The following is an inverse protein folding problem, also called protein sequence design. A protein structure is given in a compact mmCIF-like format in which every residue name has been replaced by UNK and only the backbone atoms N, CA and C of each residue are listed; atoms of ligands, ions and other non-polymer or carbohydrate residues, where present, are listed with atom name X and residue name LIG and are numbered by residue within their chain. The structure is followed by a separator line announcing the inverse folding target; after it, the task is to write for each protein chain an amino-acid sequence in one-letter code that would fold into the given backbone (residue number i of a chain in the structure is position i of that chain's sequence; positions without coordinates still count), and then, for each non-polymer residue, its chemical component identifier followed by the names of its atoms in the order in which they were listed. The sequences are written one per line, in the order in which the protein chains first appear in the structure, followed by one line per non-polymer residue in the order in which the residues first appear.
data_IF_794125290139
#
_entry.id   IF_794125290139
#
_cell.length_a   1.000
_cell.length_b   1.000
_cell.length_c   1.000
_cell.angle_alpha   90.00
_cell.angle_beta   90.00
_cell.angle_gamma   90.00
#
_symmetry.space_group_name_H-M   'P 1'
#
loop_
_entity.id
_entity.type
_entity.pdbx_description
1 polymer ?
#
# COMPACT_ATOMS: atom_id res chain seq x y z
N UNK A 1 -36.98 -1.23 2.72
CA UNK A 1 -36.06 -1.94 3.01
C UNK A 1 -35.51 -1.96 1.48
N UNK A 2 -35.25 -1.94 0.36
CA UNK A 2 -34.74 -1.91 -0.98
C UNK A 2 -33.35 -2.13 -1.08
N UNK A 3 -32.79 -3.17 -1.24
CA UNK A 3 -31.01 -3.78 -2.15
C UNK A 3 -31.78 -4.64 -3.01
N UNK A 4 -31.65 -3.81 -4.43
CA UNK A 4 -32.23 -4.27 -5.67
C UNK A 4 -30.74 -5.81 -6.02
N UNK A 5 -31.31 -7.06 -5.80
CA UNK A 5 -31.07 -8.22 -6.01
C UNK A 5 -29.56 -8.50 -5.86
N UNK A 6 -28.99 -9.46 -6.51
CA UNK A 6 -27.51 -9.85 -6.05
C UNK A 6 -27.13 -8.76 -7.06
N UNK A 7 -27.21 -8.25 -7.74
CA UNK A 7 -26.00 -6.86 -7.97
C UNK A 7 -25.74 -6.00 -7.46
N UNK A 8 -26.43 -5.83 -6.55
CA UNK A 8 -25.61 -4.94 -5.36
C UNK A 8 -24.96 -5.39 -4.52
N UNK A 9 -24.58 -6.55 -4.35
CA UNK A 9 -23.21 -7.07 -3.87
C UNK A 9 -22.25 -7.66 -4.85
N UNK A 10 -22.68 -7.76 -6.10
CA UNK A 10 -21.23 -7.86 -7.05
C UNK A 10 -20.89 -6.60 -7.17
N UNK A 11 -21.52 -5.75 -7.63
CA UNK A 11 -20.84 -4.08 -7.50
C UNK A 11 -20.27 -3.48 -6.32
N UNK A 12 -20.74 -3.76 -5.18
CA UNK A 12 -19.99 -3.42 -3.79
C UNK A 12 -19.26 -4.00 -3.50
N UNK A 13 -18.59 -5.28 -3.83
CA UNK A 13 -17.46 -6.71 -3.85
C UNK A 13 -16.53 -6.41 -4.48
N UNK A 14 -17.01 -5.87 -6.32
CA UNK A 14 -16.15 -5.18 -6.76
C UNK A 14 -15.31 -4.02 -6.76
N UNK A 15 -16.07 -3.21 -5.97
CA UNK A 15 -15.08 -1.78 -5.56
C UNK A 15 -14.10 -1.85 -4.72
N UNK A 16 -14.71 -2.71 -3.53
CA UNK A 16 -14.07 -2.92 -2.22
C UNK A 16 -13.13 -3.45 -2.52
N UNK A 17 -12.95 -4.70 -3.36
CA UNK A 17 -11.55 -5.60 -4.15
C UNK A 17 -10.64 -3.93 -4.39
N UNK A 18 -11.25 -3.13 -5.41
CA UNK A 18 -10.41 -2.12 -6.19
C UNK A 18 -9.98 -1.10 -5.07
N UNK A 19 -10.52 -0.75 -4.26
CA UNK A 19 -10.23 -0.26 -3.44
C UNK A 19 -9.28 -1.16 -2.67
N UNK A 20 -9.47 -1.73 -1.68
CA UNK A 20 -8.41 -2.74 -1.10
C UNK A 20 -6.95 -2.79 -2.39
N UNK A 21 -7.15 -3.59 -3.48
CA UNK A 21 -5.52 -3.38 -4.30
C UNK A 21 -5.33 -2.05 -4.13
N UNK A 22 -5.84 -0.93 -4.68
CA UNK A 22 -5.32 0.30 -4.55
C UNK A 22 -4.50 1.34 -2.92
N UNK A 23 -4.99 0.99 -2.02
CA UNK A 23 -4.54 1.22 -0.93
C UNK A 23 -3.48 0.28 -0.55
N UNK A 24 -3.48 -1.27 -0.88
CA UNK A 24 -2.21 -2.23 -1.03
C UNK A 24 -0.87 -1.30 -1.59
N UNK A 25 -1.24 -1.15 -2.74
CA UNK A 25 -0.30 -0.41 -4.26
C UNK A 25 0.22 0.85 -3.69
N UNK A 26 -0.40 1.66 -2.62
CA UNK A 26 0.01 3.15 -2.08
C UNK A 26 1.22 2.10 -1.09
N UNK A 27 0.20 1.16 -0.06
CA UNK A 27 1.20 1.54 1.24
C UNK A 27 2.37 0.56 0.59
N UNK A 28 2.96 -0.27 -0.42
CA UNK A 28 3.67 -0.93 -0.36
C UNK A 28 4.43 0.21 -1.62
N UNK A 29 4.27 1.45 -2.10
CA UNK A 29 4.96 2.01 -3.20
C UNK A 29 5.98 2.42 -2.63
N UNK A 30 6.49 2.77 -0.80
CA UNK A 30 8.11 3.20 -0.88
C UNK A 30 8.91 1.64 -0.72
N UNK A 31 8.26 0.50 -0.57
CA UNK A 31 9.22 -0.84 -1.23
C UNK A 31 9.46 -0.86 -2.10
N UNK A 32 8.23 -0.70 -3.06
CA UNK A 32 8.85 -0.53 -4.72
C UNK A 32 9.82 0.27 -5.34
N UNK A 33 9.86 1.29 -4.97
CA UNK A 33 10.70 2.69 -5.23
C UNK A 33 11.62 2.51 -4.75
N UNK A 34 12.12 1.53 -3.63
CA UNK A 34 13.76 1.43 -2.74
C UNK A 34 14.28 -0.20 -3.59
N UNK A 35 13.47 -0.92 -4.20
CA UNK A 35 13.75 -2.42 -5.03
C UNK A 35 13.71 -1.64 -6.29
N UNK A 36 13.30 -0.75 -7.21
CA UNK A 36 13.53 -0.03 -8.69
C UNK A 36 14.74 0.39 -8.71
N UNK A 37 15.34 1.21 -7.40
CA UNK A 37 16.24 1.73 -6.87
C UNK A 37 17.46 0.89 -6.96
N UNK A 38 17.54 -0.23 -6.65
CA UNK A 38 18.40 -1.09 -6.25
C UNK A 38 19.04 -0.81 -4.71
N UNK A 39 18.57 -0.17 -3.78
CA UNK A 39 19.10 0.49 -2.99
C UNK A 39 19.67 -0.89 -1.96
N UNK A 40 20.59 -0.41 -1.41
CA UNK A 40 21.46 -1.47 -0.40
C UNK A 40 20.75 -1.67 1.09
N UNK A 41 19.71 -0.86 0.98
CA UNK A 41 18.90 -0.75 2.22
C UNK A 41 17.06 -1.10 2.07
N UNK A 42 17.10 -1.91 0.65
CA UNK A 42 15.65 -2.12 0.41
C UNK A 42 15.44 -3.10 1.42
N UNK A 43 15.82 -3.73 2.01
CA UNK A 43 15.11 -4.42 3.23
C UNK A 43 14.83 -3.97 4.47
N UNK A 44 15.62 -3.34 4.75
CA UNK A 44 15.64 -2.17 6.26
C UNK A 44 14.20 -1.16 5.34
N UNK A 45 13.79 -0.59 4.64
CA UNK A 45 12.94 0.16 3.82
C UNK A 45 11.94 -0.40 4.19
N UNK A 46 11.56 -1.80 3.26
CA UNK A 46 10.55 -2.84 4.03
C UNK A 46 10.22 -3.21 5.26
N UNK A 47 11.38 -3.56 6.05
CA UNK A 47 11.03 -3.98 7.29
C UNK A 47 10.05 -2.18 8.10
N UNK A 48 10.67 -1.26 7.94
CA UNK A 48 10.53 -0.23 8.49
C UNK A 48 9.00 0.47 7.88
N UNK A 49 8.66 0.02 6.48
CA UNK A 49 7.31 -0.16 5.59
C UNK A 49 6.32 -1.38 6.08
N UNK A 50 6.44 -2.44 6.55
CA UNK A 50 6.24 -3.13 6.83
C UNK A 50 5.68 -3.24 8.41
N UNK A 51 6.96 -2.63 9.70
CA UNK A 51 6.50 -2.99 11.45
C UNK A 51 5.77 -1.74 11.44
N UNK A 52 6.13 -0.31 11.07
CA UNK A 52 5.64 0.88 11.35
C UNK A 52 4.89 2.07 9.99
N UNK A 53 4.36 1.29 8.92
CA UNK A 53 3.92 2.39 7.88
C UNK A 53 2.51 1.99 8.12
N UNK A 54 2.10 1.16 9.05
CA UNK A 54 0.80 1.47 9.45
C UNK A 54 0.66 2.56 10.68
N UNK A 55 1.38 3.26 11.02
CA UNK A 55 0.95 4.44 11.73
C UNK A 55 1.42 5.81 11.08
N UNK A 56 1.72 5.88 9.84
CA UNK A 56 1.36 6.92 8.61
C UNK A 56 3.08 7.46 8.35
N UNK A 57 3.39 7.86 9.77
CA UNK A 57 4.74 8.26 9.83
C UNK A 57 5.84 7.45 9.50
N UNK A 58 5.74 6.34 9.61
CA UNK A 58 6.90 5.36 9.68
C UNK A 58 6.48 4.67 8.06
N UNK A 59 5.72 5.20 7.06
CA UNK A 59 5.31 4.84 5.95
C UNK A 59 6.06 6.52 5.22
N UNK A 60 5.68 7.56 5.56
CA UNK A 60 6.80 8.59 5.26
C UNK A 60 8.36 8.70 5.37
N UNK A 61 8.73 8.50 6.46
CA UNK A 61 10.18 7.77 6.77
C UNK A 61 10.84 6.91 5.93
N UNK A 62 9.91 5.68 5.52
CA UNK A 62 10.10 5.07 4.50
C UNK A 62 10.32 5.13 3.26
N UNK A 63 9.54 5.83 2.71
CA UNK A 63 9.33 7.14 1.72
C UNK A 63 10.51 7.78 1.28
N UNK A 64 10.72 8.50 2.41
CA UNK A 64 11.79 9.56 1.98
C UNK A 64 13.51 8.99 2.24
N UNK A 65 13.28 7.87 2.85
CA UNK A 65 14.63 6.90 3.07
C UNK A 65 14.45 6.71 1.98
N UNK A 66 13.77 6.02 1.09
CA UNK A 66 13.52 5.12 -0.52
C UNK A 66 14.12 6.01 -1.76
N UNK A 67 14.08 7.96 -1.51
CA UNK A 67 14.03 8.48 -2.57
C UNK A 67 16.11 8.94 -1.86
N UNK A 68 16.12 8.96 -1.14
CA UNK A 68 17.84 8.82 -0.50
C UNK A 68 18.77 7.75 -0.54
N UNK A 69 19.81 8.73 -1.36
CA UNK A 69 21.19 7.78 -1.91
C UNK A 69 21.41 6.77 -1.00
#
# INVERSE_FOLDING_TARGET
MWHWGPFDWFFGSVFGIIGFVFTLAIFFLPTIIAVARHHRNALAIFLVNFLIGWTGIGWIVALVWSVTK
#
